data_IF_553667871289
#
_entry.id   IF_553667871289
#
_cell.length_a   1.000
_cell.length_b   1.000
_cell.length_c   1.000
_cell.angle_alpha   90.00
_cell.angle_beta   90.00
_cell.angle_gamma   90.00
#
_symmetry.space_group_name_H-M   'P 1'
#
loop_
_entity.id
_entity.type
_entity.pdbx_description
1 polymer ?
#
# COMPACT_ATOMS: atom_id res chain seq x y z
N UNK A 1 2.34 16.16 4.20
CA UNK A 1 2.53 16.28 4.91
C UNK A 1 2.91 15.09 5.96
N UNK A 2 4.11 15.36 6.56
CA UNK A 2 4.64 14.56 7.52
C UNK A 2 3.71 14.39 8.98
N UNK A 3 3.73 13.52 9.79
CA UNK A 3 2.59 13.27 10.97
C UNK A 3 3.81 13.46 11.76
N UNK A 4 3.20 14.59 12.90
CA UNK A 4 4.10 15.19 13.91
C UNK A 4 3.93 14.07 15.14
N UNK A 5 3.08 12.86 15.25
CA UNK A 5 3.25 11.92 16.03
C UNK A 5 3.27 10.82 15.55
N UNK A 6 3.42 9.80 15.99
CA UNK A 6 4.08 8.21 15.06
C UNK A 6 2.68 8.04 15.41
N UNK A 7 2.46 7.02 13.80
CA UNK A 7 0.91 6.87 13.61
C UNK A 7 0.80 5.77 14.08
N UNK A 8 -0.36 4.46 14.48
CA UNK A 8 -0.49 3.19 14.84
C UNK A 8 -2.08 3.29 14.16
N UNK A 9 -2.13 1.67 14.39
CA UNK A 9 -2.92 0.52 14.02
C UNK A 9 -3.01 1.02 12.18
N UNK A 10 -4.49 1.49 12.19
CA UNK A 10 -5.13 1.65 10.87
C UNK A 10 -4.57 3.15 10.11
N UNK A 11 -4.03 4.07 11.26
CA UNK A 11 -3.42 5.29 10.30
C UNK A 11 -2.43 4.80 9.58
N UNK A 12 -1.46 4.34 10.28
CA UNK A 12 -0.04 3.54 10.22
C UNK A 12 -0.30 2.84 8.75
N UNK A 13 -0.96 1.97 8.64
CA UNK A 13 -1.11 0.95 7.40
C UNK A 13 -1.36 1.90 6.24
N UNK A 14 -2.32 2.66 6.49
CA UNK A 14 -2.86 3.88 5.17
C UNK A 14 -1.30 4.45 4.70
N UNK A 15 -0.91 5.45 5.70
CA UNK A 15 0.10 5.89 5.41
C UNK A 15 1.10 5.55 5.12
N UNK A 16 1.60 4.19 5.86
CA UNK A 16 2.84 3.43 5.06
C UNK A 16 2.24 2.38 3.59
N UNK A 17 1.19 2.47 3.56
CA UNK A 17 0.87 2.11 2.21
C UNK A 17 1.01 2.83 0.82
N UNK A 18 0.44 4.34 1.74
CA UNK A 18 0.65 5.63 0.70
C UNK A 18 2.00 5.88 -0.06
N UNK A 19 2.72 5.83 1.28
CA UNK A 19 4.32 5.62 0.83
C UNK A 19 4.90 4.51 0.41
N UNK A 20 4.24 3.37 0.22
CA UNK A 20 5.93 2.29 -0.24
C UNK A 20 5.74 2.67 -1.02
N UNK A 21 5.56 3.32 -1.81
CA UNK A 21 6.63 3.51 -3.55
C UNK A 21 7.70 3.98 -3.11
N UNK A 22 7.84 4.80 -2.65
CA UNK A 22 8.66 5.75 -2.34
C UNK A 22 10.06 5.48 -0.79
N UNK A 23 9.55 3.99 -0.66
CA UNK A 23 10.15 3.18 0.19
C UNK A 23 10.21 3.55 1.93
N UNK A 24 11.37 2.67 2.42
CA UNK A 24 10.70 2.64 3.70
C UNK A 24 11.03 3.82 4.02
N UNK A 25 12.38 4.35 4.51
CA UNK A 25 12.52 5.46 4.81
C UNK A 25 11.94 7.02 4.84
N UNK A 26 11.30 6.98 3.73
CA UNK A 26 10.38 7.97 3.18
C UNK A 26 9.00 7.63 4.26
N UNK A 27 8.26 6.32 3.86
CA UNK A 27 7.41 6.47 4.97
C UNK A 27 7.38 6.30 6.14
N UNK A 28 8.49 5.92 7.20
CA UNK A 28 8.46 6.18 8.29
C UNK A 28 8.86 7.79 8.49
N UNK A 29 9.45 8.63 8.09
CA UNK A 29 9.22 9.50 8.19
C UNK A 29 7.72 10.26 8.05
N UNK A 30 6.88 10.26 6.85
CA UNK A 30 5.86 10.76 6.55
C UNK A 30 4.79 10.03 8.00
N UNK A 31 4.97 9.13 8.58
CA UNK A 31 4.36 8.21 9.55
C UNK A 31 4.94 8.28 10.76
N UNK A 32 5.55 9.80 10.97
CA UNK A 32 5.81 10.18 12.08
C UNK A 32 7.01 9.70 13.15
N UNK A 33 7.68 8.87 12.72
CA UNK A 33 8.71 7.65 12.92
C UNK A 33 10.09 8.33 12.59
N UNK A 34 10.37 9.10 11.87
CA UNK A 34 11.29 10.22 11.59
C UNK A 34 12.20 9.50 10.71
N UNK A 35 13.68 8.84 11.13
CA UNK A 35 15.16 8.04 11.42
C UNK A 35 14.84 6.67 11.89
N UNK A 36 13.39 6.50 12.49
CA UNK A 36 13.63 4.95 13.82
C UNK A 36 12.57 3.87 12.85
N UNK A 37 13.18 3.41 11.86
CA UNK A 37 12.53 2.75 10.99
C UNK A 37 12.41 1.05 11.62
N UNK A 38 13.34 0.69 12.63
CA UNK A 38 12.68 -0.39 13.44
C UNK A 38 11.44 -0.32 14.08
N UNK A 39 11.40 0.66 14.79
CA UNK A 39 9.98 0.85 15.56
C UNK A 39 9.04 0.91 14.90
N UNK A 40 9.19 1.83 13.12
CA UNK A 40 8.50 1.87 12.48
C UNK A 40 7.83 0.90 11.47
N UNK A 41 8.80 -0.22 11.14
CA UNK A 41 8.86 -1.50 10.82
C UNK A 41 7.68 -2.88 12.11
N UNK A 42 8.45 -2.52 13.04
CA UNK A 42 7.59 -3.60 14.06
C UNK A 42 6.08 -2.94 14.35
N UNK A 43 5.80 -1.43 14.55
CA UNK A 43 4.31 -1.22 14.81
C UNK A 43 3.68 -1.23 13.56
N UNK A 44 4.36 -1.68 11.83
CA UNK A 44 3.30 -1.87 10.48
C UNK A 44 3.17 -2.83 10.89
N UNK A 45 4.03 -4.41 11.10
CA UNK A 45 3.91 -5.12 11.25
C UNK A 45 3.06 -5.62 12.48
N UNK A 46 2.40 -4.77 13.44
CA UNK A 46 1.39 -5.06 14.86
C UNK A 46 0.39 -4.99 14.13
N UNK A 47 0.44 -3.51 13.66
CA UNK A 47 -1.22 -3.12 12.81
C UNK A 47 -1.66 -4.04 11.57
N UNK A 48 -0.86 -4.33 10.77
CA UNK A 48 -1.38 -5.49 9.80
C UNK A 48 -1.41 -6.89 10.61
N UNK A 49 -0.93 -7.41 11.37
CA UNK A 49 -1.61 -8.48 11.98
C UNK A 49 -2.92 -8.38 12.94
N UNK A 50 -2.76 -7.22 13.47
CA UNK A 50 -3.79 -6.99 14.41
C UNK A 50 -5.36 -6.95 12.93
N UNK A 51 -4.80 -6.75 11.78
CA UNK A 51 -5.98 -6.89 10.79
C UNK A 51 -6.03 -8.09 10.23
N UNK A 52 -5.08 -9.06 10.11
CA UNK A 52 -5.12 -10.18 9.68
C UNK A 52 -5.00 -10.62 8.61
N UNK A 53 -3.74 -8.94 8.46
CA UNK A 53 -3.07 -8.87 6.87
C UNK A 53 -1.30 -9.47 7.39
N UNK A 54 -0.85 -10.41 6.69
CA UNK A 54 0.53 -10.72 7.03
C UNK A 54 1.36 -10.22 5.56
N UNK A 55 2.18 -9.10 6.59
CA UNK A 55 3.33 -8.47 5.60
C UNK A 55 4.78 -8.95 5.72
N UNK A 56 5.51 -9.16 4.51
CA UNK A 56 7.06 -8.93 5.20
C UNK A 56 7.35 -8.08 5.07
N UNK A 57 7.51 -7.16 4.00
CA UNK A 57 7.98 -5.84 3.81
C UNK A 57 6.77 -4.92 3.25
N UNK A 58 7.38 -3.50 3.63
CA UNK A 58 6.84 -2.17 3.34
C UNK A 58 5.97 -2.56 1.79
N UNK A 59 6.51 -2.78 0.72
CA UNK A 59 6.09 -3.31 -0.29
C UNK A 59 4.97 -4.04 -0.57
N UNK A 60 4.97 -4.80 -0.18
CA UNK A 60 3.43 -6.44 0.39
C UNK A 60 2.42 -5.84 0.44
N UNK A 61 2.05 -4.17 0.66
CA UNK A 61 1.18 -3.28 0.93
C UNK A 61 0.42 -3.02 -0.21
N UNK A 62 1.35 -2.99 -1.34
CA UNK A 62 1.42 -2.48 -2.78
C UNK A 62 0.21 -3.65 -2.75
N UNK A 63 -0.95 -3.46 -3.44
CA UNK A 63 -2.05 -4.73 -4.06
C UNK A 63 -1.16 -4.88 -5.34
N UNK A 64 -1.39 -6.13 -5.95
CA UNK A 64 -0.76 -6.12 -7.47
C UNK A 64 -1.80 -5.48 -8.50
N UNK A 65 -2.80 -4.98 -8.19
CA UNK A 65 -3.44 -4.44 -8.85
C UNK A 65 -3.14 -2.75 -9.41
N UNK A 66 -2.30 -2.90 -8.84
CA UNK A 66 -1.53 -1.46 -8.92
C UNK A 66 -0.65 -1.44 -10.14
N UNK A 67 0.08 -2.68 -10.69
CA UNK A 67 0.61 -2.98 -11.38
C UNK A 67 -0.49 -3.43 -12.92
N UNK A 68 -1.74 -3.56 -12.64
CA UNK A 68 -3.08 -3.65 -13.55
C UNK A 68 -3.06 -3.03 -14.37
N UNK A 69 -2.44 -1.48 -14.22
CA UNK A 69 -3.78 -0.72 -14.86
C UNK A 69 -2.76 -0.14 -16.02
N UNK A 70 -2.06 -0.86 -16.80
CA UNK A 70 -0.98 -0.48 -18.14
C UNK A 70 -0.92 -1.95 -19.03
N UNK A 71 -1.54 -2.47 -18.87
CA UNK A 71 -2.06 -3.44 -20.42
C UNK A 71 -3.65 -3.99 -20.46
N UNK A 72 -4.04 -3.56 -21.12
CA UNK A 72 -5.32 -4.22 -22.02
C UNK A 72 -6.90 -4.17 -21.18
N UNK A 73 -6.63 -2.31 -21.61
CA UNK A 73 -8.65 -1.57 -22.40
C UNK A 73 -8.36 -2.30 -23.55
N UNK A 74 -9.17 -3.93 -23.55
CA UNK A 74 -9.66 -4.05 -25.01
C UNK A 74 -10.31 -4.89 -24.69
N UNK A 75 -11.79 -4.23 -24.20
CA UNK A 75 -13.06 -4.64 -24.01
C UNK A 75 -13.35 -5.85 -25.41
N UNK A 76 -13.39 -6.71 -25.82
CA UNK A 76 -13.65 -7.37 -27.18
C UNK A 76 -15.17 -7.28 -26.92
N UNK A 77 -16.35 -7.04 -27.90
CA UNK A 77 -17.69 -7.05 -27.38
C UNK A 77 -17.73 -7.94 -28.15
N UNK A 78 -18.49 -9.23 -27.36
CA UNK A 78 -19.17 -10.25 -28.32
C UNK A 78 -19.88 -9.72 -30.15
N UNK A 79 -19.02 -10.25 -30.67
CA UNK A 79 -19.73 -10.15 -32.24
C UNK A 79 -21.32 -11.01 -32.08
N UNK A 80 -21.78 -10.28 -32.29
CA UNK A 80 -23.63 -10.43 -32.88
C UNK A 80 -23.27 -9.76 -34.54
N UNK A 81 -23.78 -11.06 -34.93
CA UNK A 81 -24.22 -10.28 -36.18
C UNK A 81 -25.75 -10.43 -36.58
N UNK A 82 -25.92 -9.37 -36.22
CA UNK A 82 -27.30 -8.62 -36.83
C UNK A 82 -27.22 -8.19 -38.02
N UNK A 83 -27.45 -9.76 -38.93
CA UNK A 83 -28.02 -9.30 -40.09
C UNK A 83 -29.32 -10.15 -40.22
N UNK A 84 -30.36 -8.80 -40.39
CA UNK A 84 -31.80 -9.16 -41.17
C UNK A 84 -32.36 -10.21 -42.10
#
# INVERSE_FOLDING_TARGET
MASPTPLKDLELVDCARANAKQGITIAAKQCGYGEDLNTFSEELKQACDRMGIQINELRDLLTPQDNLISTNSQIIAPDTPSEL
#
